data_IF_013224413518
#
_entry.id   IF_013224413518
#
_cell.length_a   1.000
_cell.length_b   1.000
_cell.length_c   1.000
_cell.angle_alpha   90.00
_cell.angle_beta   90.00
_cell.angle_gamma   90.00
#
_symmetry.space_group_name_H-M   'P 1'
#
loop_
_entity.id
_entity.type
_entity.pdbx_description
1 polymer ?
#
# COMPACT_ATOMS: atom_id res chain seq x y z
N UNK A 1 1.40 20.01 -11.87
CA UNK A 1 0.04 20.12 -12.03
C UNK A 1 -0.71 19.04 -11.60
N UNK A 2 -1.91 19.32 -10.53
CA UNK A 2 -2.17 17.86 -9.78
C UNK A 2 -3.73 17.60 -9.84
N UNK A 3 -4.27 16.37 -10.28
CA UNK A 3 -5.13 15.23 -10.40
C UNK A 3 -5.76 14.89 -9.10
N UNK A 4 -6.95 14.55 -9.02
CA UNK A 4 -7.39 13.34 -7.88
C UNK A 4 -7.95 12.47 -8.93
N UNK A 5 -7.81 11.18 -8.23
CA UNK A 5 -8.06 9.82 -9.04
C UNK A 5 -8.97 9.39 -7.65
N UNK A 6 -9.68 7.61 -8.08
CA UNK A 6 -9.22 7.00 -7.29
C UNK A 6 -9.13 5.53 -8.13
N UNK A 7 -8.07 5.04 -7.13
CA UNK A 7 -7.74 3.51 -7.76
C UNK A 7 -8.56 2.44 -6.94
N UNK A 8 -8.62 1.57 -7.87
CA UNK A 8 -9.58 -0.02 -7.24
C UNK A 8 -8.04 -0.57 -7.22
N UNK A 9 -7.63 -1.55 -6.65
CA UNK A 9 -6.39 -2.11 -6.49
C UNK A 9 -7.05 -4.05 -6.35
N UNK A 10 -6.50 -4.86 -6.58
CA UNK A 10 -6.90 -6.13 -5.69
C UNK A 10 -5.96 -6.58 -4.86
N UNK A 11 -5.91 -6.47 -3.74
CA UNK A 11 -4.24 -7.81 -2.94
C UNK A 11 -4.67 -8.97 -3.53
N UNK A 12 -3.13 -8.69 -3.98
CA UNK A 12 -2.90 -10.28 -4.05
C UNK A 12 -2.00 -10.79 -3.22
N UNK A 13 -1.62 -12.38 -3.31
CA UNK A 13 -0.68 -13.20 -2.89
C UNK A 13 0.61 -12.56 -3.09
N UNK A 14 1.20 -11.78 -4.55
CA UNK A 14 2.30 -11.16 -4.64
C UNK A 14 2.28 -9.62 -4.23
N UNK A 15 1.26 -9.39 -4.00
CA UNK A 15 1.08 -7.53 -3.31
C UNK A 15 1.31 -8.07 -1.85
N UNK A 16 0.67 -9.42 -1.04
CA UNK A 16 0.92 -9.51 0.30
C UNK A 16 2.54 -9.91 0.38
N UNK A 17 3.09 -10.99 -0.27
CA UNK A 17 4.78 -11.62 -0.05
C UNK A 17 5.43 -10.06 0.03
N UNK A 18 5.21 -9.08 -1.01
CA UNK A 18 6.39 -8.29 -1.44
C UNK A 18 6.32 -7.03 -0.59
N UNK A 19 4.32 -6.45 -0.66
CA UNK A 19 4.71 -5.35 0.22
C UNK A 19 4.32 -5.19 1.53
N UNK A 20 3.79 -6.98 2.10
CA UNK A 20 3.97 -7.12 3.88
C UNK A 20 4.54 -8.34 3.99
N UNK A 21 5.64 -8.71 3.82
CA UNK A 21 6.44 -9.89 3.97
C UNK A 21 6.45 -10.65 5.55
N UNK A 22 6.31 -9.58 6.44
CA UNK A 22 6.41 -9.49 7.98
C UNK A 22 4.76 -10.57 8.19
N UNK A 23 3.18 -10.42 7.39
CA UNK A 23 2.83 -11.08 7.28
C UNK A 23 2.65 -12.70 6.53
N UNK A 24 3.54 -13.55 5.70
CA UNK A 24 3.62 -13.57 4.90
C UNK A 24 4.33 -15.05 5.97
N UNK A 25 5.33 -14.89 6.59
CA UNK A 25 6.25 -15.35 7.23
C UNK A 25 5.52 -15.74 8.61
N UNK A 26 4.33 -16.68 8.90
CA UNK A 26 4.01 -17.07 9.81
C UNK A 26 5.10 -18.48 10.25
N UNK A 27 5.94 -18.10 10.71
CA UNK A 27 6.81 -19.21 11.70
C UNK A 27 5.49 -19.62 12.59
N UNK A 28 4.95 -20.75 12.52
CA UNK A 28 4.42 -22.34 13.50
C UNK A 28 3.63 -21.89 14.55
N UNK A 29 2.79 -21.05 14.36
CA UNK A 29 1.34 -21.05 15.67
C UNK A 29 0.24 -20.46 14.31
N UNK A 30 -0.20 -21.50 14.59
CA UNK A 30 -1.88 -21.12 13.80
C UNK A 30 -2.34 -20.02 14.54
N UNK A 31 -1.97 -19.73 15.47
CA UNK A 31 -3.17 -18.87 15.79
C UNK A 31 -2.43 -17.07 16.00
N UNK A 32 -1.33 -17.14 15.18
CA UNK A 32 -0.39 -15.51 15.10
C UNK A 32 -1.32 -14.59 14.63
N UNK A 33 -1.91 -13.49 14.78
CA UNK A 33 -2.72 -12.46 14.29
C UNK A 33 -2.48 -12.26 12.68
N UNK A 34 -1.28 -12.51 12.47
CA UNK A 34 -0.52 -11.96 11.16
C UNK A 34 -0.94 -12.49 9.66
N UNK A 35 -1.10 -14.11 10.63
CA UNK A 35 -1.46 -14.73 8.95
C UNK A 35 -3.17 -14.33 9.29
N UNK A 36 -4.33 -14.41 10.14
CA UNK A 36 -5.33 -13.69 10.02
C UNK A 36 -5.47 -12.58 8.89
N UNK A 37 -4.79 -11.58 9.61
CA UNK A 37 -4.26 -10.51 8.72
C UNK A 37 -4.46 -11.05 7.55
N UNK A 38 -3.00 -11.84 7.34
CA UNK A 38 -2.81 -12.00 5.32
C UNK A 38 -4.09 -12.33 5.15
N UNK A 39 -4.67 -13.15 5.28
CA UNK A 39 -5.89 -14.57 4.50
C UNK A 39 -7.25 -13.28 4.73
N UNK A 40 -7.48 -12.56 5.34
CA UNK A 40 -8.31 -11.24 5.30
C UNK A 40 -7.98 -9.99 4.29
N UNK A 41 -6.89 -9.86 4.49
CA UNK A 41 -6.63 -8.69 2.72
C UNK A 41 -6.61 -9.27 1.63
N UNK A 42 -5.99 -10.84 1.62
CA UNK A 42 -6.27 -11.57 0.36
C UNK A 42 -7.08 -11.61 -0.55
N UNK A 43 -7.22 -11.17 -1.62
CA UNK A 43 -8.07 -11.34 -2.79
C UNK A 43 -9.64 -10.11 -2.42
N UNK A 44 -8.89 -9.21 -1.30
CA UNK A 44 -9.69 -7.78 -0.87
C UNK A 44 -9.44 -6.92 -1.89
N UNK A 45 -10.69 -5.53 -2.48
CA UNK A 45 -10.47 -4.87 -3.61
C UNK A 45 -10.46 -3.73 -2.46
N UNK A 46 -9.77 -2.91 -2.22
CA UNK A 46 -9.12 -1.27 -1.74
C UNK A 46 -9.16 -0.75 -2.99
N UNK A 47 -10.01 0.52 -2.10
CA UNK A 47 -10.33 1.27 -3.17
C UNK A 47 -9.73 2.78 -2.78
N UNK A 48 -8.60 3.26 -3.15
CA UNK A 48 -7.56 4.38 -2.50
C UNK A 48 -7.74 5.57 -3.37
N UNK A 49 -8.02 6.37 -2.50
CA UNK A 49 -8.09 7.53 -3.39
C UNK A 49 -6.32 8.12 -3.54
N UNK A 50 -6.23 8.98 -4.60
CA UNK A 50 -5.13 9.54 -4.73
C UNK A 50 -4.80 10.54 -5.69
N UNK A 51 -3.46 11.33 -5.08
CA UNK A 51 -3.10 12.56 -5.90
C UNK A 51 -2.19 12.14 -7.36
N UNK A 52 -2.35 12.51 -8.30
CA UNK A 52 -1.71 12.48 -9.48
C UNK A 52 -0.69 13.97 -9.78
N UNK A 53 0.31 13.66 -9.36
CA UNK A 53 1.00 15.06 -9.59
C UNK A 53 2.02 14.84 -11.13
N UNK A 54 1.49 15.90 -12.36
CA UNK A 54 2.30 16.16 -13.19
C UNK A 54 3.31 16.68 -13.08
N UNK A 55 4.70 16.66 -13.14
CA UNK A 55 5.71 17.26 -13.49
C UNK A 55 5.85 17.62 -15.29
N UNK A 56 5.96 18.57 -15.51
CA UNK A 56 6.05 18.56 -16.91
C UNK A 56 7.51 19.45 -17.20
N UNK A 57 7.50 19.64 -18.91
CA UNK A 57 9.45 20.06 -18.83
C UNK A 57 8.65 21.49 -19.45
N UNK A 58 9.50 22.28 -19.25
CA UNK A 58 9.38 23.47 -19.39
C UNK A 58 9.41 24.30 -20.86
N UNK A 59 9.85 23.28 -21.70
CA UNK A 59 10.38 23.98 -22.73
C UNK A 59 9.60 23.05 -23.89
N UNK A 60 8.87 21.90 -23.49
CA UNK A 60 8.03 21.20 -24.40
C UNK A 60 6.60 21.03 -24.51
N UNK A 61 6.04 21.58 -22.85
CA UNK A 61 4.97 21.16 -22.31
C UNK A 61 4.73 19.47 -21.84
N UNK A 62 5.55 18.91 -22.04
CA UNK A 62 5.26 17.37 -22.10
C UNK A 62 5.56 16.77 -20.34
N UNK A 63 4.81 15.99 -20.13
CA UNK A 63 4.82 15.55 -18.91
C UNK A 63 6.20 14.56 -19.18
N UNK A 64 7.09 14.84 -17.99
CA UNK A 64 8.38 13.76 -17.81
C UNK A 64 8.12 13.19 -16.43
N UNK A 65 7.39 13.12 -15.75
CA UNK A 65 7.49 12.48 -14.66
C UNK A 65 5.82 12.75 -13.99
N UNK A 66 5.29 11.58 -13.26
CA UNK A 66 4.32 11.00 -12.57
C UNK A 66 4.44 11.12 -11.29
N UNK A 67 4.09 11.55 -10.26
CA UNK A 67 4.21 11.04 -9.24
C UNK A 67 2.68 10.37 -8.61
N UNK A 68 2.73 9.63 -7.65
CA UNK A 68 1.39 8.87 -7.21
C UNK A 68 1.77 9.23 -5.75
N UNK A 69 0.35 9.82 -5.24
CA UNK A 69 0.48 9.84 -3.71
C UNK A 69 -1.03 8.82 -3.35
N UNK A 70 -0.65 8.04 -2.92
CA UNK A 70 -2.16 6.93 -2.65
C UNK A 70 -2.17 7.09 -0.82
N UNK A 71 -3.50 7.21 -0.61
CA UNK A 71 -4.39 6.86 1.05
C UNK A 71 -4.67 5.96 1.05
N UNK A 72 -3.53 5.12 1.26
CA UNK A 72 -3.50 3.68 1.17
C UNK A 72 -3.94 3.32 3.11
N UNK A 73 -4.42 4.37 3.77
CA UNK A 73 -4.32 4.36 5.77
C UNK A 73 -5.78 4.39 5.18
N UNK A 74 -6.95 5.37 4.87
CA UNK A 74 -8.24 5.34 4.80
C UNK A 74 -9.00 4.15 3.89
N UNK A 75 -7.92 3.74 2.58
CA UNK A 75 -8.53 2.05 1.74
C UNK A 75 -8.69 1.24 2.89
N UNK A 76 -7.57 1.05 3.64
CA UNK A 76 -7.25 -0.44 4.88
C UNK A 76 -7.97 0.09 5.36
N UNK A 77 -8.05 1.12 6.32
CA UNK A 77 -9.28 0.68 7.54
C UNK A 77 -10.45 0.27 6.99
N UNK A 78 -10.95 0.67 5.69
CA UNK A 78 -12.59 -0.01 5.28
C UNK A 78 -12.02 -1.16 5.32
N UNK A 79 -11.00 -2.06 5.09
CA UNK A 79 -11.03 -3.53 4.57
C UNK A 79 -10.75 -4.38 5.94
N UNK A 80 -10.13 -3.59 6.62
CA UNK A 80 -10.08 -4.01 8.15
C UNK A 80 -10.29 -4.08 9.40
N UNK A 81 -11.24 -2.94 8.79
CA UNK A 81 -11.82 -2.54 10.34
C UNK A 81 -12.01 -1.81 11.61
N UNK A 82 -10.62 -2.05 11.83
CA UNK A 82 -9.86 -1.67 12.99
C UNK A 82 -8.60 -1.24 12.57
N UNK A 83 -8.35 0.12 13.09
CA UNK A 83 -7.21 1.45 13.55
C UNK A 83 -6.09 0.29 13.89
N UNK A 84 -6.36 -0.33 14.58
CA UNK A 84 -5.07 -1.66 15.25
C UNK A 84 -4.35 -2.19 14.33
N UNK A 85 -5.55 -3.06 13.79
CA UNK A 85 -5.08 -4.13 12.67
C UNK A 85 -3.98 -3.46 11.76
N UNK A 86 -5.01 -2.06 10.75
CA UNK A 86 -4.61 -0.93 10.09
C UNK A 86 -2.65 -0.74 10.64
N UNK A 87 -2.73 -0.33 12.12
CA UNK A 87 -1.54 0.09 12.44
C UNK A 87 -0.52 -0.92 12.16
N UNK A 88 -0.79 -1.88 12.13
CA UNK A 88 -0.11 -3.78 12.65
C UNK A 88 0.14 -3.63 11.43
N UNK A 89 -0.36 -3.73 10.30
CA UNK A 89 0.17 -4.04 8.98
C UNK A 89 1.07 -2.94 8.49
N UNK A 90 0.84 -1.42 8.33
CA UNK A 90 1.45 -0.87 7.89
C UNK A 90 3.09 -0.73 8.68
N UNK A 91 2.97 -0.60 10.06
CA UNK A 91 4.63 -0.87 11.11
C UNK A 91 5.35 -1.15 10.08
N UNK A 92 5.38 -2.21 9.75
CA UNK A 92 6.33 -3.41 9.05
C UNK A 92 6.28 -3.55 7.60
N UNK A 93 5.11 -2.65 6.40
CA UNK A 93 4.82 -2.69 5.71
C UNK A 93 6.03 -2.34 4.78
N UNK A 94 6.71 -2.68 3.48
CA UNK A 94 7.63 -2.45 2.42
C UNK A 94 7.12 -1.77 0.99
N UNK A 95 6.12 -1.11 1.84
CA UNK A 95 4.71 -0.34 0.49
C UNK A 95 4.81 1.14 1.28
N UNK A 96 5.70 2.19 0.51
CA UNK A 96 5.28 3.46 0.59
C UNK A 96 4.26 4.17 0.48
N UNK A 97 3.38 5.29 0.59
CA UNK A 97 2.82 6.10 -0.09
C UNK A 97 2.57 6.33 -1.08
N UNK A 98 3.80 6.40 -2.11
CA UNK A 98 4.05 6.83 -3.30
C UNK A 98 3.63 5.69 -4.34
N UNK A 99 3.31 4.22 -2.96
CA UNK A 99 3.30 2.85 -4.18
C UNK A 99 4.72 2.17 -4.47
N UNK A 100 5.65 2.73 -4.23
CA UNK A 100 7.36 2.20 -4.45
C UNK A 100 7.21 1.02 -3.29
N UNK A 101 7.11 -0.43 -3.89
CA UNK A 101 7.94 -1.27 -3.12
C UNK A 101 9.39 -1.74 -3.12
N UNK A 102 10.04 -1.63 -1.78
CA UNK A 102 11.19 -1.66 -1.65
C UNK A 102 11.93 -1.83 -0.02
N UNK A 103 13.06 -2.44 0.06
CA UNK A 103 13.43 -2.19 1.61
C UNK A 103 13.55 -0.77 1.36
N UNK A 104 12.43 -0.47 2.69
CA UNK A 104 12.24 0.81 3.44
C UNK A 104 13.23 1.00 4.27
N UNK A 105 14.37 1.32 4.07
CA UNK A 105 15.85 1.32 4.79
C UNK A 105 15.17 2.48 5.78
N UNK A 106 14.92 1.99 7.19
CA UNK A 106 14.84 3.29 7.82
C UNK A 106 15.88 3.54 8.90
N UNK A 107 16.15 4.49 7.66
CA UNK A 107 17.14 5.39 8.49
C UNK A 107 17.91 5.97 9.71
N UNK A 108 18.90 5.24 10.25
CA UNK A 108 19.77 5.10 11.47
C UNK A 108 19.29 6.09 12.35
#
# INVERSE_FOLDING_TARGET
MAARATLSLIVTELTLRHAFPHLAVATGSFRDNSTQLFQRLLGQRLECNCSLNFLFDEHSDRVVRLQINLDLTTSRYQVLGSLEDVSKVLKNARVSSECVIGNIVHGS
#
